data_IF_455025623963
#
_entry.id   IF_455025623963
#
_cell.length_a   1.000
_cell.length_b   1.000
_cell.length_c   1.000
_cell.angle_alpha   90.00
_cell.angle_beta   90.00
_cell.angle_gamma   90.00
#
_symmetry.space_group_name_H-M   'P 1'
#
loop_
_entity.id
_entity.type
_entity.pdbx_description
1 polymer ?
#
# COMPACT_ATOMS: atom_id res chain seq x y z
N UNK A 1 -10.05 -9.65 22.90
CA UNK A 1 -10.64 -11.16 22.43
C UNK A 1 -10.76 -11.15 21.26
N UNK A 2 -11.30 -10.16 20.71
CA UNK A 2 -11.36 -10.84 19.04
C UNK A 2 -9.80 -11.16 18.21
N UNK A 3 -9.43 -10.06 18.07
CA UNK A 3 -7.74 -10.02 17.40
C UNK A 3 -7.32 -11.20 18.49
N UNK A 4 -7.03 -11.53 19.62
CA UNK A 4 -6.02 -12.62 19.91
C UNK A 4 -6.89 -13.99 19.47
N UNK A 5 -8.17 -14.00 19.07
CA UNK A 5 -8.52 -15.46 19.08
C UNK A 5 -8.69 -15.33 17.24
N UNK A 6 -9.01 -14.22 16.63
CA UNK A 6 -8.50 -14.36 14.89
C UNK A 6 -6.44 -14.83 14.65
N UNK A 7 -5.85 -14.13 15.80
CA UNK A 7 -4.31 -14.80 15.64
C UNK A 7 -4.37 -16.31 16.14
N UNK A 8 -5.15 -16.93 17.21
CA UNK A 8 -5.19 -18.35 17.67
C UNK A 8 -5.74 -19.28 16.83
N UNK A 9 -7.08 -18.91 16.21
CA UNK A 9 -7.74 -19.81 15.31
C UNK A 9 -8.22 -19.74 14.47
N UNK A 10 -7.32 -18.67 13.06
CA UNK A 10 -7.33 -18.82 11.90
C UNK A 10 -6.11 -18.26 11.39
N UNK A 11 -4.95 -18.95 11.64
CA UNK A 11 -3.92 -18.36 11.22
C UNK A 11 -3.85 -18.15 9.31
N UNK A 12 -4.63 -18.58 8.40
CA UNK A 12 -4.45 -18.35 7.01
C UNK A 12 -5.48 -16.77 6.79
N UNK A 13 -6.06 -16.28 7.85
CA UNK A 13 -6.88 -15.34 7.66
C UNK A 13 -5.69 -14.22 7.85
N UNK A 14 -4.82 -14.15 8.95
CA UNK A 14 -4.18 -13.64 9.76
C UNK A 14 -3.13 -13.33 8.37
N UNK A 15 -2.51 -14.66 7.56
CA UNK A 15 -1.27 -14.02 6.58
C UNK A 15 -1.92 -13.90 5.53
N UNK A 16 -3.71 -13.80 5.26
CA UNK A 16 -4.11 -13.10 4.11
C UNK A 16 -4.06 -11.45 4.33
N UNK A 17 -4.37 -11.29 5.38
CA UNK A 17 -4.71 -9.79 6.27
C UNK A 17 -3.14 -9.09 5.90
N UNK A 18 -1.60 -9.89 6.83
CA UNK A 18 -0.48 -9.66 7.30
C UNK A 18 0.17 -9.15 5.55
N UNK A 19 -0.05 -9.88 4.34
CA UNK A 19 0.42 -9.67 3.54
C UNK A 19 -0.45 -8.75 2.34
N UNK A 20 -1.82 -8.87 2.41
CA UNK A 20 -2.76 -8.24 2.05
C UNK A 20 -2.05 -6.39 2.41
N UNK A 21 -1.57 -6.35 3.72
CA UNK A 21 -1.09 -4.95 3.66
C UNK A 21 -0.35 -4.43 3.66
N UNK A 22 0.64 -5.69 3.62
CA UNK A 22 2.31 -4.91 2.88
C UNK A 22 2.09 -5.03 1.66
N UNK A 23 1.79 -5.89 0.81
CA UNK A 23 1.42 -5.56 -0.71
C UNK A 23 0.14 -4.12 -0.96
N UNK A 24 -0.49 -3.92 -0.46
CA UNK A 24 -1.32 -2.86 -0.87
C UNK A 24 -0.84 -1.30 -0.34
N UNK A 25 -0.01 -1.52 0.88
CA UNK A 25 0.61 0.02 1.16
C UNK A 25 1.50 0.82 0.31
N UNK A 26 1.88 0.28 -0.92
CA UNK A 26 2.14 1.28 -1.54
C UNK A 26 1.34 1.92 -2.52
N UNK A 27 0.55 1.38 -2.43
CA UNK A 27 -0.45 2.06 -3.29
C UNK A 27 -1.08 3.07 -3.44
N UNK A 28 -0.55 4.39 -2.76
CA UNK A 28 -0.51 5.09 -2.18
C UNK A 28 0.02 6.24 -0.99
N UNK A 29 0.28 7.40 -0.88
CA UNK A 29 0.97 7.79 0.08
C UNK A 29 0.75 7.71 1.56
N UNK A 30 -0.73 7.20 1.76
CA UNK A 30 -1.58 7.16 3.29
C UNK A 30 -1.29 5.70 3.23
N UNK A 31 -0.69 5.05 3.05
CA UNK A 31 -0.52 3.37 2.91
C UNK A 31 0.24 3.04 3.79
N UNK A 32 1.42 3.84 3.90
CA UNK A 32 2.39 3.20 5.35
C UNK A 32 2.97 4.79 5.47
N UNK A 33 3.53 4.73 6.80
CA UNK A 33 4.05 5.68 7.27
C UNK A 33 5.33 6.60 6.38
N UNK A 34 6.51 5.76 6.05
CA UNK A 34 7.68 6.05 4.75
C UNK A 34 6.72 6.66 3.91
N UNK A 35 5.74 6.40 3.26
CA UNK A 35 5.67 7.13 2.17
C UNK A 35 4.57 7.88 2.05
N UNK A 36 4.20 8.34 3.40
CA UNK A 36 3.37 9.39 4.14
C UNK A 36 4.14 10.75 4.22
N UNK A 37 5.90 10.46 4.84
CA UNK A 37 6.92 11.18 4.84
C UNK A 37 7.31 11.55 3.77
N UNK A 38 7.62 10.91 2.82
CA UNK A 38 8.05 11.32 1.03
C UNK A 38 7.65 12.42 1.24
N UNK A 39 5.92 11.79 1.04
CA UNK A 39 4.76 13.09 0.66
C UNK A 39 4.98 14.57 1.43
N UNK A 40 5.40 14.49 2.78
CA UNK A 40 5.65 15.42 3.45
C UNK A 40 6.73 16.06 2.74
N UNK A 41 8.12 15.74 2.54
CA UNK A 41 9.27 15.96 2.41
C UNK A 41 9.14 17.05 0.96
N UNK A 42 8.23 16.28 0.30
CA UNK A 42 7.98 16.74 -1.42
C UNK A 42 6.79 17.93 -1.44
N UNK A 43 6.13 18.00 -0.23
CA UNK A 43 5.46 19.11 -0.39
C UNK A 43 5.88 20.76 0.72
N UNK A 44 7.10 20.06 1.45
CA UNK A 44 7.96 20.88 1.92
C UNK A 44 8.97 21.28 0.88
N UNK A 45 9.16 20.61 0.00
CA UNK A 45 9.94 21.54 -1.17
C UNK A 45 9.57 21.82 -2.48
N UNK A 46 7.99 22.20 -2.23
CA UNK A 46 7.38 23.14 -3.45
C UNK A 46 6.97 22.10 -4.14
N UNK A 47 6.90 20.89 -4.25
CA UNK A 47 6.10 19.56 -5.14
C UNK A 47 4.78 19.57 -4.95
N UNK A 48 4.11 19.73 -6.20
CA UNK A 48 2.77 19.38 -6.35
C UNK A 48 2.29 18.11 -5.99
N UNK A 49 1.80 17.91 -4.52
CA UNK A 49 1.47 16.16 -4.89
C UNK A 49 0.04 16.37 -5.16
N UNK A 50 -0.72 15.17 -5.65
CA UNK A 50 -1.72 14.61 -6.22
C UNK A 50 -2.27 14.55 -4.81
N UNK A 51 -3.98 14.40 -5.01
CA UNK A 51 -4.67 14.12 -4.07
C UNK A 51 -4.80 12.12 -3.76
N UNK A 52 -5.35 12.20 -3.00
CA UNK A 52 -5.37 10.51 -2.51
C UNK A 52 -5.81 9.74 -3.87
N UNK A 53 -6.98 10.17 -4.66
CA UNK A 53 -7.28 9.39 -5.66
C UNK A 53 -6.74 9.81 -6.98
N UNK A 54 -6.43 10.82 -6.96
CA UNK A 54 -5.36 11.44 -7.94
C UNK A 54 -3.87 10.36 -8.24
N UNK A 55 -3.43 10.43 -6.65
CA UNK A 55 -2.27 9.46 -7.05
C UNK A 55 -2.92 7.75 -7.50
N UNK A 56 -3.95 7.37 -7.22
CA UNK A 56 -4.36 6.14 -7.41
C UNK A 56 -4.16 5.93 -9.32
N UNK A 57 -5.09 7.17 -9.66
CA UNK A 57 -5.53 6.79 -11.05
C UNK A 57 -4.25 7.48 -11.71
N UNK A 58 -3.77 8.02 -11.87
CA UNK A 58 -2.12 8.75 -12.32
C UNK A 58 -0.97 7.62 -12.51
N UNK A 59 -0.87 6.87 -11.00
CA UNK A 59 0.32 6.16 -10.50
C UNK A 59 -0.30 4.81 -10.37
N UNK A 60 -0.38 4.42 -9.70
CA UNK A 60 -1.27 3.39 -8.91
C UNK A 60 -2.06 2.63 -10.20
N UNK A 61 -2.87 2.75 -10.59
CA UNK A 61 -2.73 2.16 -11.53
C UNK A 61 -2.31 1.99 -12.95
N UNK A 62 -1.94 2.96 -13.66
CA UNK A 62 -0.66 2.37 -14.93
C UNK A 62 0.12 1.77 -14.84
N UNK A 63 0.99 2.20 -13.38
CA UNK A 63 2.54 1.65 -13.10
C UNK A 63 2.17 0.15 -12.09
N UNK A 64 1.78 1.11 -10.71
CA UNK A 64 1.90 0.00 -9.75
C UNK A 64 1.20 -1.82 -10.15
N UNK A 65 0.05 -1.15 -10.34
CA UNK A 65 -0.26 -2.61 -10.51
C UNK A 65 0.23 -3.05 -11.57
N UNK A 66 0.37 -2.72 -12.69
CA UNK A 66 1.23 -3.67 -13.71
C UNK A 66 2.01 -4.47 -13.65
N UNK A 67 3.02 -3.51 -12.64
CA UNK A 67 4.45 -4.39 -12.21
C UNK A 67 4.43 -5.06 -11.04
N UNK A 68 3.01 -4.88 -10.45
CA UNK A 68 2.79 -5.88 -9.14
C UNK A 68 2.08 -7.63 -10.39
N UNK A 69 1.26 -7.33 -10.88
CA UNK A 69 1.13 -8.18 -11.87
C UNK A 69 2.28 -8.81 -12.69
N UNK A 70 3.17 -7.96 -13.10
CA UNK A 70 4.25 -8.75 -13.76
C UNK A 70 5.34 -9.42 -12.62
N UNK A 71 5.44 -8.44 -11.21
CA UNK A 71 6.46 -9.57 -10.22
C UNK A 71 5.82 -11.07 -10.02
N UNK A 72 3.85 -10.45 -10.08
CA UNK A 72 3.35 -12.19 -9.32
C UNK A 72 3.55 -13.18 -10.21
N UNK A 73 3.53 -12.57 -11.46
CA UNK A 73 3.59 -13.48 -12.60
C UNK A 73 5.24 -14.32 -12.73
N UNK A 74 6.09 -13.95 -12.70
CA UNK A 74 7.72 -13.61 -12.86
C UNK A 74 7.99 -14.71 -11.49
N UNK A 75 7.70 -14.86 -10.57
CA UNK A 75 7.96 -15.12 -8.97
C UNK A 75 7.05 -15.98 -8.50
#
# INVERSE_FOLDING_TARGET
>A
AAVARLIAENPAYLQAIATGSVFMGANSYIGNAPNFMVKSIAEEAGVPMPSFFGYIFRYTVPVLIPTFLVVTWIF
#
